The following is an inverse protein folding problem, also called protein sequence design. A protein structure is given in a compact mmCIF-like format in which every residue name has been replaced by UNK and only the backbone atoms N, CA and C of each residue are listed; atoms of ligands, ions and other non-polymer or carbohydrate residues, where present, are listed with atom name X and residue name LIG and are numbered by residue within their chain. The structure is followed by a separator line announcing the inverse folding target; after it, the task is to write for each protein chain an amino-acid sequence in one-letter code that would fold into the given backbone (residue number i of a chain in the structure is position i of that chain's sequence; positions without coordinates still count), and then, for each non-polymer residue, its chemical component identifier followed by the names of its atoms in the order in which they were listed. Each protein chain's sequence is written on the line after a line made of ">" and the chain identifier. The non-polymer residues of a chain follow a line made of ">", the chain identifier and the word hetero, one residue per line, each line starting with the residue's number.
data_IF_381549402044
#
_entry.id   IF_381549402044
#
_cell.length_a   1.000
_cell.length_b   1.000
_cell.length_c   1.000
_cell.angle_alpha   90.00
_cell.angle_beta   90.00
_cell.angle_gamma   90.00
#
_symmetry.space_group_name_H-M   'P 1'
#
loop_
_entity.id
_entity.type
_entity.pdbx_description
1 polymer ?
#
# COMPACT_ATOMS: atom_id res chain seq x y z
N UNK A 1 -54.33 26.63 43.35
CA UNK A 1 -54.04 25.21 44.58
C UNK A 1 -53.12 24.93 43.26
N UNK A 2 -51.92 24.60 43.46
CA UNK A 2 -51.13 24.64 44.36
C UNK A 2 -49.69 24.81 43.90
N UNK A 3 -48.16 25.36 44.68
CA UNK A 3 -47.36 25.88 44.57
C UNK A 3 -46.40 24.71 44.45
N UNK A 4 -44.81 24.15 44.00
CA UNK A 4 -43.82 23.72 44.39
C UNK A 4 -43.22 23.61 42.94
N UNK A 5 -42.01 24.86 42.88
CA UNK A 5 -40.86 24.97 43.24
C UNK A 5 -40.04 24.23 43.43
N UNK A 6 -38.72 24.18 42.30
CA UNK A 6 -37.83 23.98 42.27
C UNK A 6 -36.99 23.05 42.11
N UNK A 7 -36.10 23.55 40.86
CA UNK A 7 -34.64 24.21 41.28
C UNK A 7 -33.90 22.34 40.68
N UNK A 8 -33.20 22.53 40.09
CA UNK A 8 -32.28 21.70 39.03
C UNK A 8 -31.07 21.22 40.18
N UNK A 9 -30.28 19.99 40.03
CA UNK A 9 -28.09 19.66 39.66
C UNK A 9 -28.76 18.93 38.21
N UNK A 10 -28.28 19.70 37.36
CA UNK A 10 -26.64 19.09 36.99
C UNK A 10 -26.31 17.96 37.23
N UNK A 11 -26.52 16.78 36.17
CA UNK A 11 -26.16 15.46 36.63
C UNK A 11 -25.27 15.65 34.91
N UNK A 12 -23.71 16.30 35.25
CA UNK A 12 -23.00 15.36 34.34
C UNK A 12 -22.77 14.07 33.63
N UNK A 13 -23.57 13.20 33.21
CA UNK A 13 -23.32 11.72 32.44
C UNK A 13 -22.61 12.86 31.45
N UNK A 14 -21.19 12.71 31.23
CA UNK A 14 -19.91 12.09 30.24
C UNK A 14 -20.23 10.95 29.67
N UNK A 15 -20.68 11.18 28.38
CA UNK A 15 -21.28 10.19 27.43
C UNK A 15 -19.93 10.00 26.75
N UNK A 16 -18.56 9.76 27.37
CA UNK A 16 -17.58 9.46 26.34
C UNK A 16 -17.76 8.62 25.39
N UNK A 17 -18.16 8.53 24.02
CA UNK A 17 -17.94 8.02 22.82
C UNK A 17 -16.82 8.85 22.23
N UNK A 18 -15.65 8.55 22.62
CA UNK A 18 -14.21 8.19 22.01
C UNK A 18 -14.15 7.10 22.12
N UNK A 19 -15.00 6.08 21.24
CA UNK A 19 -14.23 4.64 20.34
C UNK A 19 -14.87 4.55 18.83
N UNK A 20 -13.51 5.74 18.40
CA UNK A 20 -12.97 5.41 16.98
C UNK A 20 -12.35 4.18 17.81
N UNK A 21 -12.78 3.42 16.54
CA UNK A 21 -11.91 2.24 16.21
C UNK A 21 -10.41 2.97 15.45
N UNK A 22 -9.61 2.62 15.89
CA UNK A 22 -7.81 3.04 15.54
C UNK A 22 -8.15 1.96 14.52
N UNK A 23 -8.71 2.48 13.14
CA UNK A 23 -8.27 1.74 11.86
C UNK A 23 -6.83 1.98 11.71
N UNK A 24 -6.05 0.62 12.14
CA UNK A 24 -4.76 0.95 11.71
C UNK A 24 -4.54 0.71 10.53
N UNK A 25 -4.45 2.06 9.62
CA UNK A 25 -4.30 2.16 8.39
C UNK A 25 -2.88 1.56 7.74
N UNK A 26 -3.66 0.10 7.05
CA UNK A 26 -2.60 -0.86 6.73
C UNK A 26 -1.59 -0.05 5.77
N UNK A 27 -0.97 0.92 5.70
CA UNK A 27 0.24 1.30 4.85
C UNK A 27 0.39 0.17 3.87
N UNK A 28 -0.42 -0.15 2.93
CA UNK A 28 0.19 -0.48 1.60
C UNK A 28 1.70 -0.30 1.15
N UNK A 29 2.79 -1.19 1.80
CA UNK A 29 4.17 -1.75 1.85
C UNK A 29 4.43 -0.52 0.54
N UNK A 30 4.73 0.63 1.04
CA UNK A 30 4.69 1.85 -0.01
C UNK A 30 6.29 1.64 -0.77
N UNK A 31 5.49 1.76 -2.15
CA UNK A 31 7.15 2.16 -3.08
C UNK A 31 8.13 2.86 -2.51
N UNK A 32 7.69 3.80 -1.36
CA UNK A 32 8.55 4.48 -0.93
C UNK A 32 9.88 4.03 0.08
N UNK A 33 9.56 2.54 0.60
CA UNK A 33 10.71 1.58 1.35
C UNK A 33 11.57 1.55 0.19
N UNK A 34 10.97 0.80 -0.82
CA UNK A 34 11.78 0.11 -2.05
C UNK A 34 12.79 1.31 -2.43
N UNK A 35 12.05 2.64 -2.74
CA UNK A 35 12.78 3.47 -3.95
C UNK A 35 13.96 3.92 -3.29
N UNK A 36 13.86 4.46 -1.58
CA UNK A 36 14.34 4.82 -0.71
C UNK A 36 16.11 4.11 -1.03
N UNK A 37 15.86 2.99 -0.13
CA UNK A 37 16.96 2.17 -0.42
C UNK A 37 18.13 2.09 -1.29
N UNK A 38 16.92 1.79 -2.72
CA UNK A 38 17.05 1.21 -4.17
C UNK A 38 18.05 2.50 -4.71
N UNK A 39 17.42 3.67 -4.68
CA UNK A 39 17.92 4.72 -5.21
C UNK A 39 19.56 4.61 -5.06
N UNK A 40 20.41 4.54 -3.90
CA UNK A 40 21.63 4.22 -3.30
C UNK A 40 21.83 3.21 -4.06
N UNK A 41 21.61 1.72 -4.40
CA UNK A 41 21.96 0.69 -4.56
C UNK A 41 21.93 0.16 -6.14
N UNK A 42 20.49 0.67 -6.69
CA UNK A 42 20.62 0.99 -7.99
C UNK A 42 19.78 2.06 -8.46
N UNK A 43 20.78 3.42 -8.59
CA UNK A 43 19.79 4.36 -9.07
C UNK A 43 19.59 4.50 -10.59
N UNK A 44 20.18 3.51 -11.36
CA UNK A 44 19.21 3.67 -13.08
C UNK A 44 18.24 3.15 -12.89
N UNK A 45 17.72 1.77 -12.39
CA UNK A 45 16.48 1.20 -11.56
C UNK A 45 15.72 2.06 -11.67
N UNK A 46 15.32 2.07 -10.09
CA UNK A 46 15.12 3.67 -10.10
C UNK A 46 15.03 4.84 -11.01
N UNK A 47 15.51 5.43 -11.34
CA UNK A 47 15.29 6.66 -12.10
C UNK A 47 14.53 6.04 -13.60
N UNK A 48 14.91 5.09 -14.22
CA UNK A 48 14.31 4.24 -15.25
C UNK A 48 12.43 3.93 -15.25
N UNK A 49 12.24 3.35 -13.43
CA UNK A 49 10.48 3.09 -12.98
C UNK A 49 10.00 4.55 -12.38
N UNK A 50 11.07 5.32 -12.47
CA UNK A 50 10.35 7.02 -12.47
C UNK A 50 10.23 7.51 -13.52
N UNK A 51 10.18 7.30 -14.74
CA UNK A 51 10.01 8.03 -15.99
C UNK A 51 9.18 6.85 -16.57
N UNK A 52 8.74 6.00 -16.10
CA UNK A 52 7.92 4.93 -16.95
C UNK A 52 6.08 5.11 -16.48
N UNK A 53 5.45 4.77 -17.58
CA UNK A 53 3.95 4.71 -17.19
C UNK A 53 3.70 4.17 -16.21
N UNK A 54 4.42 2.84 -15.37
CA UNK A 54 4.00 1.98 -14.63
C UNK A 54 4.43 3.28 -13.11
N UNK A 55 5.11 4.05 -12.64
CA UNK A 55 5.07 5.40 -11.78
C UNK A 55 4.01 5.75 -12.32
N UNK A 56 3.48 6.19 -13.44
CA UNK A 56 2.72 7.49 -13.61
C UNK A 56 1.01 6.85 -13.14
N UNK A 57 1.22 5.72 -12.80
CA UNK A 57 -0.29 4.42 -12.91
C UNK A 57 0.15 4.15 -11.24
N UNK A 58 0.87 4.78 -10.88
CA UNK A 58 0.91 4.38 -9.01
C UNK A 58 1.34 2.23 -9.14
N UNK A 59 2.25 2.04 -10.01
CA UNK A 59 2.32 0.71 -9.55
C UNK A 59 3.68 0.70 -9.58
N UNK A 60 4.14 0.75 -8.03
CA UNK A 60 5.40 0.84 -7.34
C UNK A 60 5.97 -1.01 -7.52
N UNK A 61 7.37 -1.04 -6.79
CA UNK A 61 8.57 -1.91 -7.06
C UNK A 61 7.59 -3.50 -6.82
N UNK A 62 7.08 -3.11 -5.65
CA UNK A 62 6.41 -4.57 -5.25
C UNK A 62 5.42 -4.88 -5.42
N UNK A 63 4.57 -4.25 -6.36
CA UNK A 63 3.24 -4.93 -6.71
C UNK A 63 3.79 -6.06 -8.45
N UNK A 64 5.48 -5.93 -8.59
CA UNK A 64 5.86 -6.85 -9.22
C UNK A 64 6.64 -8.24 -8.57
N UNK A 65 7.54 -7.21 -7.74
CA UNK A 65 8.97 -7.83 -7.28
C UNK A 65 8.35 -8.57 -6.17
N UNK A 66 7.13 -8.02 -5.20
CA UNK A 66 6.63 -8.89 -3.46
C UNK A 66 6.98 -7.99 -2.69
N UNK A 67 6.98 -8.48 -1.46
CA UNK A 67 7.11 -7.23 -0.50
C UNK A 67 8.36 -8.11 0.58
N UNK A 68 8.71 -9.49 0.30
CA UNK A 68 9.71 -10.66 0.75
C UNK A 68 11.02 -9.81 1.31
N UNK A 69 11.45 -9.41 0.64
CA UNK A 69 13.23 -8.87 0.62
C UNK A 69 12.84 -7.17 1.55
N UNK A 70 13.78 -7.09 2.50
CA UNK A 70 13.37 -6.03 3.37
C UNK A 70 15.15 -5.42 3.40
N UNK A 71 15.72 -6.40 3.32
CA UNK A 71 17.19 -6.22 3.60
C UNK A 71 18.29 -6.46 2.31
N UNK A 72 19.75 -6.17 2.31
CA UNK A 72 20.77 -6.69 1.47
C UNK A 72 20.91 -8.21 1.55
N UNK A 73 20.69 -8.74 3.11
CA UNK A 73 20.43 -10.07 3.48
C UNK A 73 19.78 -11.20 3.07
N UNK A 74 18.29 -10.88 2.60
CA UNK A 74 17.53 -11.06 1.94
C UNK A 74 16.54 -10.82 0.55
N UNK A 75 17.68 -10.98 -0.37
CA UNK A 75 17.64 -10.05 -1.64
C UNK A 75 16.81 -11.59 -2.48
N UNK A 76 17.29 -12.77 -2.04
CA UNK A 76 16.88 -13.78 -2.78
C UNK A 76 14.87 -14.10 -2.18
N UNK A 77 14.83 -13.62 -1.23
CA UNK A 77 13.43 -13.37 -1.37
C UNK A 77 12.38 -12.07 -2.38
N UNK A 78 12.97 -11.89 -3.15
CA UNK A 78 12.92 -11.30 -4.38
C UNK A 78 11.72 -12.25 -5.19
N UNK A 79 10.67 -11.66 -5.55
CA UNK A 79 10.04 -12.01 -6.54
C UNK A 79 10.47 -11.68 -7.86
N UNK A 80 11.39 -12.82 -8.59
CA UNK A 80 11.44 -12.92 -9.87
C UNK A 80 10.08 -12.63 -10.67
N UNK A 81 10.15 -11.70 -11.52
CA UNK A 81 8.95 -11.02 -12.41
C UNK A 81 8.73 -12.08 -13.75
N UNK A 82 7.86 -12.63 -14.22
CA UNK A 82 7.68 -13.29 -15.06
C UNK A 82 6.58 -12.77 -16.15
N UNK A 83 5.84 -13.45 -17.16
CA UNK A 83 4.92 -12.92 -18.34
C UNK A 83 3.58 -13.01 -17.22
N UNK A 84 3.30 -13.58 -16.33
CA UNK A 84 2.34 -14.15 -15.46
C UNK A 84 1.85 -13.44 -14.49
N UNK A 85 3.11 -12.81 -14.13
CA UNK A 85 3.06 -10.96 -13.39
C UNK A 85 2.71 -10.14 -13.73
N UNK A 86 2.82 -10.04 -15.12
CA UNK A 86 2.26 -9.07 -16.12
C UNK A 86 0.97 -9.36 -16.57
N UNK A 87 0.08 -10.41 -16.34
CA UNK A 87 -0.97 -11.10 -16.73
C UNK A 87 -1.83 -10.61 -15.66
N UNK A 88 -1.72 -10.23 -14.25
CA UNK A 88 -2.59 -9.50 -13.43
C UNK A 88 -3.03 -8.26 -13.64
N UNK A 89 -2.47 -7.79 -14.25
CA UNK A 89 -3.03 -5.77 -15.33
C UNK A 89 -3.19 -6.38 -16.19
N UNK A 90 -2.17 -7.54 -17.13
CA UNK A 90 -2.03 -7.14 -18.73
C UNK A 90 -2.37 -8.47 -19.61
N UNK A 91 -3.46 -9.27 -18.82
CA UNK A 91 -3.91 -10.53 -19.48
C UNK A 91 -4.58 -11.05 -20.89
N UNK A 92 -4.61 -9.81 -21.54
CA UNK A 92 -4.33 -10.01 -22.90
C UNK A 92 -3.18 -10.17 -23.86
N UNK A 93 -1.91 -9.49 -23.00
CA UNK A 93 -1.08 -9.11 -24.07
C UNK A 93 -0.14 -10.09 -23.68
N UNK A 94 -0.45 -10.34 -22.13
CA UNK A 94 -0.09 -12.11 -21.76
C UNK A 94 -0.12 -13.00 -22.60
N UNK A 95 -1.82 -13.22 -22.93
CA UNK A 95 -2.30 -14.02 -23.82
C UNK A 95 -1.98 -14.51 -25.09
N UNK A 96 -1.59 -13.08 -25.59
CA UNK A 96 -1.20 -12.65 -26.80
C UNK A 96 0.46 -13.33 -27.22
N UNK A 97 1.33 -12.89 -26.07
CA UNK A 97 2.74 -13.38 -25.91
C UNK A 97 2.91 -15.23 -25.30
N UNK A 98 1.68 -15.58 -25.12
CA UNK A 98 2.19 -16.34 -24.91
C UNK A 98 1.57 -17.67 -25.83
N UNK A 99 0.55 -17.30 -26.98
CA UNK A 99 0.65 -17.76 -27.89
C UNK A 99 1.83 -17.86 -29.22
N UNK A 100 2.58 -16.80 -29.17
CA UNK A 100 3.75 -16.72 -29.98
C UNK A 100 4.81 -17.78 -29.40
N UNK A 101 5.56 -17.54 -30.16
CA UNK A 101 7.14 -18.82 -29.98
C UNK A 101 8.11 -18.66 -28.45
N UNK A 102 7.22 -17.88 -28.23
CA UNK A 102 8.12 -16.90 -26.52
C UNK A 102 7.41 -17.63 -25.59
#
# INVERSE_FOLDING_TARGET
>A
MNVRNWIRPLCLAAVAVLTTPLFAQVNPLESKDCVECHTEITPGIVKDWKASVHKSKDVGCGDCHGIRHKSKDDVDKVLTVTADTCATCHADQTRQFKKGKH
#
